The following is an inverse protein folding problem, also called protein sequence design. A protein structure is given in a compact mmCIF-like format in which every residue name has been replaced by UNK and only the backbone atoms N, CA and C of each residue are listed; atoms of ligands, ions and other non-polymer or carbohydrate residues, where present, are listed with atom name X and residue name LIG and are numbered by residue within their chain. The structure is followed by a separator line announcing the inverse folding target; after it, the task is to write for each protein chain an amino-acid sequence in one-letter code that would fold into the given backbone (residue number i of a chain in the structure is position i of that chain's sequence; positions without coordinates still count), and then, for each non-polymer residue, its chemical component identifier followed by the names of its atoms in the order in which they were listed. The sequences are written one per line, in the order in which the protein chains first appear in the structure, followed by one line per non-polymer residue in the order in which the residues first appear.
data_IF_598201737462
#
_entry.id   IF_598201737462
#
_cell.length_a   1.000
_cell.length_b   1.000
_cell.length_c   1.000
_cell.angle_alpha   90.00
_cell.angle_beta   90.00
_cell.angle_gamma   90.00
#
_symmetry.space_group_name_H-M   'P 1'
#
loop_
_entity.id
_entity.type
_entity.pdbx_description
1 polymer ?
#
# COMPACT_ATOMS: atom_id res chain seq x y z
N UNK A 1 -45.17 37.28 48.07
CA UNK A 1 -44.55 37.30 46.57
C UNK A 1 -42.74 37.75 46.64
N UNK A 2 -42.44 36.50 46.39
CA UNK A 2 -40.63 36.78 46.38
C UNK A 2 -40.73 36.56 44.86
N UNK A 3 -39.50 37.71 44.38
CA UNK A 3 -39.16 38.23 42.89
C UNK A 3 -37.66 37.68 43.20
N UNK A 4 -37.70 36.17 42.36
CA UNK A 4 -36.29 35.65 42.14
C UNK A 4 -35.56 36.91 40.77
N UNK A 5 -34.55 37.55 40.91
CA UNK A 5 -33.51 38.10 40.51
C UNK A 5 -32.51 37.07 39.73
N UNK A 6 -32.76 37.16 38.54
CA UNK A 6 -31.80 35.69 37.80
C UNK A 6 -30.40 37.14 37.48
N UNK A 7 -29.07 36.28 38.17
CA UNK A 7 -27.66 37.27 37.73
C UNK A 7 -26.85 35.95 36.58
N UNK A 8 -27.21 37.20 35.92
CA UNK A 8 -25.89 37.03 34.43
C UNK A 8 -24.56 36.38 34.86
N UNK A 9 -23.98 35.27 34.82
CA UNK A 9 -22.64 34.77 34.80
C UNK A 9 -22.11 35.84 33.56
N UNK A 10 -20.84 36.88 33.73
CA UNK A 10 -19.74 36.52 32.69
C UNK A 10 -18.37 36.58 33.25
N UNK A 11 -18.24 35.96 32.05
CA UNK A 11 -16.75 35.18 31.84
C UNK A 11 -16.06 35.99 31.41
N UNK A 12 -14.88 36.52 31.65
CA UNK A 12 -14.04 37.14 31.14
C UNK A 12 -12.64 36.15 30.79
N UNK A 13 -12.36 35.55 30.07
CA UNK A 13 -11.07 35.08 29.81
C UNK A 13 -10.05 35.70 29.15
N UNK A 14 -9.18 35.79 29.70
CA UNK A 14 -7.57 36.48 29.27
C UNK A 14 -6.58 35.60 29.01
N UNK A 15 -6.02 35.63 27.81
CA UNK A 15 -5.33 34.44 27.23
C UNK A 15 -4.04 35.41 27.00
N UNK A 16 -2.78 35.02 28.04
CA UNK A 16 -1.52 35.10 27.77
C UNK A 16 -0.65 34.19 26.84
N UNK A 17 0.00 34.55 26.08
CA UNK A 17 0.75 33.43 25.30
C UNK A 17 1.91 33.20 25.85
N UNK A 18 2.75 32.62 26.07
CA UNK A 18 4.26 32.71 26.30
C UNK A 18 5.18 31.58 25.73
N UNK A 19 5.67 32.19 24.94
CA UNK A 19 6.67 31.36 24.00
C UNK A 19 7.56 30.88 24.28
N UNK A 20 8.14 29.68 24.67
CA UNK A 20 9.49 28.72 25.52
C UNK A 20 10.17 28.13 23.94
N UNK A 21 11.22 28.61 23.50
CA UNK A 21 11.99 27.95 22.88
C UNK A 21 12.98 26.51 23.72
N UNK A 22 12.79 25.48 23.32
CA UNK A 22 13.11 24.60 24.46
C UNK A 22 13.76 23.64 23.33
N UNK A 23 14.88 23.17 23.42
CA UNK A 23 15.79 21.69 22.74
C UNK A 23 15.42 20.48 23.73
N UNK A 24 15.03 19.55 23.19
CA UNK A 24 15.65 18.75 24.51
C UNK A 24 13.76 17.44 24.22
N UNK A 25 14.57 16.27 24.15
CA UNK A 25 13.32 15.23 23.12
C UNK A 25 12.29 14.69 24.96
N UNK A 26 11.76 15.35 25.66
CA UNK A 26 10.92 14.99 26.92
C UNK A 26 9.51 15.89 27.18
N UNK A 27 8.60 14.95 27.22
CA UNK A 27 7.78 15.73 26.64
C UNK A 27 7.96 17.01 28.04
N UNK A 28 7.24 18.06 27.21
CA UNK A 28 6.82 19.54 28.67
C UNK A 28 5.92 19.82 28.53
N UNK A 29 5.43 20.26 30.38
CA UNK A 29 4.37 20.24 30.47
C UNK A 29 4.64 22.22 30.58
N UNK A 30 3.24 22.64 29.44
CA UNK A 30 3.11 23.75 29.46
C UNK A 30 1.99 24.34 30.46
N UNK A 31 2.56 25.27 31.74
CA UNK A 31 1.36 25.38 32.51
C UNK A 31 0.26 26.54 31.96
N UNK A 32 -0.54 26.71 31.30
CA UNK A 32 -1.32 28.19 31.09
C UNK A 32 -2.01 28.52 32.60
N UNK A 33 -2.06 29.53 32.74
CA UNK A 33 -2.44 29.89 34.33
C UNK A 33 -4.30 30.65 33.34
N UNK A 34 -4.79 30.51 33.67
CA UNK A 34 -6.32 30.75 33.56
C UNK A 34 -7.22 31.16 34.78
N UNK A 35 -6.99 32.54 34.68
CA UNK A 35 -7.96 33.27 35.74
C UNK A 35 -9.12 33.45 35.74
N UNK A 36 -9.78 31.88 36.81
CA UNK A 36 -11.89 32.14 36.33
C UNK A 36 -12.17 33.20 37.50
N UNK A 37 -12.86 33.91 37.33
CA UNK A 37 -13.33 34.61 38.73
C UNK A 37 -15.12 34.15 38.26
N UNK A 38 -14.88 33.22 39.74
CA UNK A 38 -16.15 33.15 40.15
C UNK A 38 -16.90 33.96 41.34
N UNK A 39 -17.36 34.35 40.55
CA UNK A 39 -18.31 35.63 41.62
C UNK A 39 -19.22 34.16 42.56
N UNK A 40 -18.96 34.68 43.83
CA UNK A 40 -19.93 33.62 45.00
C UNK A 40 -20.66 34.56 46.01
N UNK A 41 -22.05 34.03 46.00
CA UNK A 41 -22.96 34.84 46.45
C UNK A 41 -22.69 35.08 47.54
N UNK A 42 -22.03 36.64 48.50
CA UNK A 42 -22.35 35.93 50.22
C UNK A 42 -23.28 36.88 50.49
N UNK A 43 -24.52 36.53 51.57
CA UNK A 43 -25.50 37.28 52.17
C UNK A 43 -25.07 38.42 52.45
N UNK A 44 -25.89 39.55 52.15
CA UNK A 44 -25.55 40.51 52.52
C UNK A 44 -26.09 41.02 54.11
N UNK A 45 -24.94 41.31 54.82
CA UNK A 45 -25.26 41.97 55.90
C UNK A 45 -24.44 43.57 55.48
N UNK A 46 -24.47 44.85 55.47
CA UNK A 46 -24.57 46.27 55.23
C UNK A 46 -23.07 46.18 55.20
N UNK A 47 -22.74 46.75 53.47
CA UNK A 47 -21.26 47.24 53.88
C UNK A 47 -19.98 46.32 53.64
N UNK A 48 -19.46 46.91 52.10
CA UNK A 48 -18.23 46.14 51.48
C UNK A 48 -18.35 45.17 51.09
N UNK A 49 -18.21 44.90 49.38
CA UNK A 49 -18.48 44.08 48.53
C UNK A 49 -16.61 43.62 48.66
N UNK A 50 -16.37 42.92 49.40
CA UNK A 50 -15.22 42.28 49.06
C UNK A 50 -15.20 40.79 47.81
N UNK A 51 -14.57 41.35 46.74
CA UNK A 51 -13.90 40.68 45.75
C UNK A 51 -13.17 39.80 46.09
N UNK A 52 -13.43 38.46 45.94
CA UNK A 52 -12.24 37.38 46.75
C UNK A 52 -11.51 36.65 44.98
N UNK A 53 -10.75 36.88 44.35
CA UNK A 53 -9.91 36.17 43.24
C UNK A 53 -9.27 35.29 44.01
N UNK A 54 -10.40 34.13 43.46
CA UNK A 54 -9.43 32.50 43.43
C UNK A 54 -8.94 32.28 42.31
N UNK A 55 -7.37 32.15 42.36
CA UNK A 55 -6.90 31.60 41.07
C UNK A 55 -6.60 29.96 41.17
N UNK A 56 -7.98 29.32 40.31
CA UNK A 56 -7.54 28.32 39.59
C UNK A 56 -6.55 28.06 38.87
N UNK A 57 -5.45 27.34 39.48
CA UNK A 57 -4.34 26.57 38.50
C UNK A 57 -4.89 25.19 37.45
N UNK A 58 -5.41 25.62 36.39
CA UNK A 58 -5.35 24.29 35.67
C UNK A 58 -4.62 24.29 35.05
N UNK A 59 -3.79 22.99 35.40
CA UNK A 59 -2.73 21.98 34.65
C UNK A 59 -3.73 21.36 32.98
N UNK A 60 -2.62 21.87 31.77
CA UNK A 60 -3.66 21.34 30.58
C UNK A 60 -2.31 20.80 30.24
N UNK A 61 -2.22 19.47 30.21
CA UNK A 61 -1.31 19.00 29.45
C UNK A 61 -1.42 19.03 28.23
N UNK A 62 -1.00 19.79 27.37
CA UNK A 62 -0.46 19.99 26.38
C UNK A 62 0.19 19.43 25.64
N UNK A 63 -0.38 17.98 24.86
CA UNK A 63 0.91 16.77 23.77
C UNK A 63 1.81 17.85 23.38
N UNK A 64 2.75 17.80 23.98
CA UNK A 64 3.65 18.17 22.52
C UNK A 64 3.59 17.88 21.16
N UNK A 65 3.31 18.89 20.08
CA UNK A 65 3.49 18.06 19.01
C UNK A 65 4.48 17.83 18.27
N UNK A 66 4.95 16.63 18.61
CA UNK A 66 6.05 15.39 18.08
C UNK A 66 6.08 16.39 17.03
N UNK A 67 7.76 16.76 16.39
CA UNK A 67 7.49 16.80 14.76
C UNK A 67 7.66 15.75 13.87
N UNK A 68 6.68 15.60 13.04
CA UNK A 68 6.49 14.60 12.22
C UNK A 68 7.53 13.98 11.30
N UNK A 69 8.37 13.09 11.39
CA UNK A 69 9.48 12.30 11.19
C UNK A 69 8.67 12.01 9.13
N UNK A 70 9.69 11.77 8.53
CA UNK A 70 9.43 11.15 7.63
C UNK A 70 8.75 10.40 7.49
N UNK A 71 8.45 9.64 6.02
CA UNK A 71 7.78 8.04 6.11
C UNK A 71 8.06 7.66 4.94
N UNK A 72 8.44 6.47 5.06
CA UNK A 72 9.51 5.98 3.54
C UNK A 72 8.70 4.54 3.15
N UNK A 73 8.00 5.05 2.25
CA UNK A 73 7.57 3.91 1.01
C UNK A 73 8.37 3.16 0.44
N UNK A 74 8.20 1.57 0.53
CA UNK A 74 8.75 0.82 -0.22
C UNK A 74 8.44 1.09 -2.13
N UNK A 75 9.43 1.82 -2.88
CA UNK A 75 9.17 1.96 -4.09
C UNK A 75 8.86 0.73 -5.09
N UNK A 76 8.59 -0.12 -5.06
CA UNK A 76 7.98 -1.24 -5.96
C UNK A 76 8.27 -0.86 -7.53
N UNK A 77 8.92 -1.89 -8.31
CA UNK A 77 8.72 -1.58 -9.73
C UNK A 77 7.83 -2.22 -10.51
N UNK A 78 6.59 -2.03 -9.93
CA UNK A 78 5.46 -2.49 -11.13
C UNK A 78 3.93 -1.60 -10.82
N UNK A 79 3.28 -1.50 -11.67
CA UNK A 79 2.24 -0.09 -11.83
C UNK A 79 1.00 -0.24 -10.67
N UNK A 80 0.55 -1.74 -10.17
CA UNK A 80 -0.28 -1.28 -8.84
C UNK A 80 0.04 -0.28 -8.06
N UNK A 81 1.49 -0.77 -7.43
CA UNK A 81 1.98 -0.67 -5.86
C UNK A 81 2.29 1.28 -6.38
N UNK A 82 2.85 1.67 -7.34
CA UNK A 82 3.26 2.45 -7.95
C UNK A 82 1.65 3.32 -7.70
N UNK A 83 0.72 3.00 -8.15
CA UNK A 83 -1.00 3.87 -7.86
C UNK A 83 -1.01 3.68 -6.48
N UNK A 84 -0.77 2.63 -6.13
CA UNK A 84 -1.28 2.65 -4.31
C UNK A 84 -0.58 3.75 -3.43
N UNK A 85 0.82 3.38 -3.89
CA UNK A 85 2.11 4.73 -2.88
C UNK A 85 1.34 5.84 -3.45
N UNK A 86 1.14 6.27 -4.36
CA UNK A 86 0.48 7.49 -4.92
C UNK A 86 -0.06 7.76 -3.78
N UNK A 87 -1.48 7.48 -3.81
CA UNK A 87 -2.65 7.62 -3.51
C UNK A 87 -2.34 7.34 -1.85
N UNK A 88 -1.73 6.50 -1.27
CA UNK A 88 -1.31 6.18 -0.33
C UNK A 88 -0.34 7.45 0.47
N UNK A 89 0.43 7.90 0.04
CA UNK A 89 1.81 8.68 0.41
C UNK A 89 0.91 10.26 0.35
N UNK A 90 0.59 10.47 -0.70
CA UNK A 90 -0.52 11.96 -0.70
C UNK A 90 -1.16 11.96 0.30
N UNK A 91 -2.17 10.65 0.84
CA UNK A 91 -2.65 10.74 2.00
C UNK A 91 -2.10 11.22 2.99
N UNK A 92 -0.93 10.44 3.38
CA UNK A 92 -0.34 10.83 4.81
C UNK A 92 0.25 12.21 4.72
N UNK A 93 0.61 12.77 3.47
CA UNK A 93 1.62 13.87 3.22
C UNK A 93 0.50 15.04 3.56
N UNK A 94 -0.24 15.19 2.76
CA UNK A 94 -1.63 15.88 2.81
C UNK A 94 -2.57 16.17 3.83
N UNK A 95 -3.12 15.23 3.96
CA UNK A 95 -4.24 14.61 5.24
C UNK A 95 -3.66 14.69 6.45
N UNK A 96 -2.51 13.63 6.79
CA UNK A 96 -1.84 13.53 8.22
C UNK A 96 -0.68 14.13 8.20
N UNK A 97 -0.04 15.50 7.62
CA UNK A 97 1.24 15.95 7.44
C UNK A 97 2.38 15.35 7.79
N UNK A 98 2.32 14.65 7.62
CA UNK A 98 4.02 13.70 7.31
C UNK A 98 4.64 13.96 6.02
N UNK A 99 5.67 14.37 6.14
CA UNK A 99 7.07 14.02 5.22
C UNK A 99 6.86 12.56 4.51
N UNK A 100 7.01 12.61 3.22
CA UNK A 100 6.62 11.50 2.75
C UNK A 100 8.21 11.16 1.79
N UNK A 101 8.81 9.83 1.60
CA UNK A 101 9.87 9.78 0.95
C UNK A 101 9.78 8.15 0.35
N UNK A 102 10.63 7.81 -0.98
CA UNK A 102 10.17 6.54 -1.39
C UNK A 102 11.65 5.90 -2.20
N UNK A 103 11.61 4.78 -1.32
CA UNK A 103 13.30 3.78 -1.71
C UNK A 103 12.61 2.96 -3.45
N UNK A 104 13.40 2.99 -4.42
CA UNK A 104 12.92 2.23 -5.10
C UNK A 104 13.62 1.05 -5.07
N UNK A 105 13.13 0.07 -6.12
CA UNK A 105 13.68 -1.73 -5.62
C UNK A 105 12.69 -2.02 -5.89
N UNK A 106 13.50 -4.12 -5.80
CA UNK A 106 12.39 -5.10 -6.11
C UNK A 106 11.96 -5.71 -4.91
N UNK A 107 11.41 -6.71 -4.63
CA UNK A 107 10.41 -7.11 -3.56
C UNK A 107 11.42 -7.76 -2.55
N UNK A 108 12.31 -8.26 -2.63
CA UNK A 108 13.37 -8.92 -1.75
C UNK A 108 14.61 -8.05 -0.75
N UNK A 109 14.80 -7.16 -1.60
CA UNK A 109 15.92 -6.16 -0.67
C UNK A 109 14.82 -4.78 -0.54
N UNK A 110 13.57 -4.41 -0.48
CA UNK A 110 12.74 -3.36 0.00
C UNK A 110 12.31 -3.91 1.41
N UNK A 111 12.06 -5.25 1.30
CA UNK A 111 11.18 -6.62 2.74
C UNK A 111 12.01 -6.27 3.51
N UNK A 112 13.33 -6.73 3.13
CA UNK A 112 14.76 -6.47 3.93
C UNK A 112 14.70 -5.66 4.46
N UNK A 113 14.58 -4.02 3.76
CA UNK A 113 14.80 -2.76 4.32
C UNK A 113 13.23 -2.37 5.45
N UNK A 114 12.27 -2.97 5.17
CA UNK A 114 11.37 -3.34 6.01
C UNK A 114 11.17 -3.71 7.64
N UNK A 115 12.03 -4.86 7.38
CA UNK A 115 12.37 -5.34 8.37
C UNK A 115 13.63 -4.53 9.26
N UNK A 116 14.62 -3.84 8.35
CA UNK A 116 15.28 -3.22 9.37
C UNK A 116 14.87 -2.01 9.73
N UNK A 117 13.89 -1.00 9.13
CA UNK A 117 13.57 -0.08 9.45
C UNK A 117 13.75 1.00 8.29
N UNK A 118 14.70 0.75 7.60
CA UNK A 118 15.23 1.46 6.13
C UNK A 118 14.03 1.72 5.71
N UNK A 119 12.21 1.32 5.43
CA UNK A 119 11.31 1.63 5.07
C UNK A 119 10.27 1.06 5.94
N UNK A 120 9.41 2.24 5.90
CA UNK A 120 8.41 1.99 6.86
C UNK A 120 6.88 1.63 6.45
N UNK A 121 6.40 1.66 5.29
CA UNK A 121 5.15 0.58 4.43
C UNK A 121 6.04 -0.04 3.47
N UNK A 122 5.24 -1.01 3.18
CA UNK A 122 5.29 -1.58 1.98
C UNK A 122 3.84 -1.99 1.70
N UNK A 123 3.25 -0.92 0.53
CA UNK A 123 1.74 -1.65 0.00
C UNK A 123 1.36 -2.96 -0.11
N UNK A 124 2.13 -3.28 -1.29
CA UNK A 124 1.63 -4.98 -1.43
C UNK A 124 3.21 -5.98 -1.10
N UNK A 125 2.56 -6.95 0.19
CA UNK A 125 3.32 -7.73 0.00
C UNK A 125 2.30 -9.06 -0.30
N UNK A 126 2.72 -9.76 -1.14
CA UNK A 126 2.07 -10.71 -1.95
C UNK A 126 2.77 -12.04 -0.91
N UNK A 127 1.70 -12.67 -0.43
CA UNK A 127 1.92 -14.26 -0.12
C UNK A 127 1.07 -15.05 -1.00
N UNK A 128 1.55 -16.42 -1.12
CA UNK A 128 3.02 -16.73 -0.43
C UNK A 128 4.01 -16.70 -0.78
N UNK A 129 3.99 -15.69 -1.75
CA UNK A 129 5.65 -15.65 -2.62
C UNK A 129 7.37 -15.58 -1.58
N UNK A 130 6.30 -14.64 -0.75
CA UNK A 130 7.64 -13.83 0.49
C UNK A 130 6.91 -14.48 2.05
N UNK A 131 6.59 -15.89 2.13
CA UNK A 131 6.12 -16.42 3.09
C UNK A 131 7.14 -16.31 4.26
N UNK A 132 8.75 -17.03 3.54
CA UNK A 132 9.61 -17.00 4.03
C UNK A 132 10.24 -15.87 5.43
N UNK A 133 10.52 -14.81 4.34
CA UNK A 133 10.67 -13.67 4.27
C UNK A 133 9.28 -12.73 6.18
N UNK A 134 8.42 -13.13 5.17
CA UNK A 134 7.17 -12.53 6.17
C UNK A 134 7.01 -13.27 7.66
N UNK A 135 7.05 -14.08 7.37
CA UNK A 135 7.15 -15.25 8.80
C UNK A 135 8.34 -14.79 9.64
N UNK A 136 9.82 -14.96 9.16
CA UNK A 136 10.32 -14.31 10.20
C UNK A 136 10.18 -12.82 10.54
N UNK A 137 10.22 -11.42 9.79
CA UNK A 137 9.78 -10.48 10.29
C UNK A 137 8.53 -10.28 11.39
N UNK A 138 7.39 -10.98 10.76
CA UNK A 138 6.36 -10.70 11.58
C UNK A 138 6.66 -11.64 13.65
N UNK A 139 7.24 -12.92 13.49
CA UNK A 139 7.60 -13.52 14.34
C UNK A 139 8.65 -12.75 15.25
N UNK A 140 9.68 -11.73 15.14
CA UNK A 140 10.62 -11.21 15.57
C UNK A 140 9.81 -10.56 15.94
N UNK A 141 8.90 -9.50 15.64
CA UNK A 141 7.96 -8.29 15.60
C UNK A 141 8.56 -7.17 15.55
N UNK A 142 9.38 -6.78 13.68
CA UNK A 142 10.06 -6.32 13.16
C UNK A 142 8.82 -5.82 12.31
N UNK A 143 8.04 -6.49 11.56
CA UNK A 143 7.19 -6.12 10.67
C UNK A 143 5.27 -6.16 11.40
N UNK A 144 4.89 -5.81 11.02
CA UNK A 144 3.39 -5.57 11.13
C UNK A 144 2.49 -5.89 9.76
N UNK A 145 1.61 -6.85 9.54
CA UNK A 145 0.31 -6.62 8.91
C UNK A 145 -0.95 -5.67 9.47
N UNK A 146 -1.02 -4.92 8.32
CA UNK A 146 -2.04 -3.41 9.09
C UNK A 146 -2.69 -3.49 8.48
N UNK A 147 -3.27 -3.87 7.01
CA UNK A 147 -4.22 -3.61 6.15
C UNK A 147 -4.13 -4.81 4.98
N UNK A 148 -5.26 -5.23 4.03
CA UNK A 148 -5.12 -5.47 2.77
C UNK A 148 -5.12 -4.67 1.48
N UNK A 149 -4.00 -5.12 1.02
CA UNK A 149 -4.05 -4.12 -0.42
C UNK A 149 -5.21 -4.42 -1.54
N UNK A 150 -4.92 -5.64 -2.73
CA UNK A 150 -5.82 -5.50 -3.39
C UNK A 150 -6.53 -6.90 -2.71
N UNK A 151 -8.33 -6.81 -3.22
CA UNK A 151 -8.78 -7.89 -2.81
C UNK A 151 -8.93 -8.64 -4.71
N UNK A 152 -9.52 -10.24 -4.88
CA UNK A 152 -10.00 -10.68 -5.80
C UNK A 152 -8.90 -10.81 -6.59
N UNK A 153 -7.37 -10.71 -6.44
CA UNK A 153 -6.08 -11.02 -7.01
C UNK A 153 -5.89 -12.67 -7.29
N UNK A 154 -5.05 -13.54 -8.34
CA UNK A 154 -4.59 -14.43 -8.43
C UNK A 154 -3.30 -14.54 -9.42
N UNK A 155 -2.23 -15.42 -8.87
CA UNK A 155 -1.03 -15.80 -9.54
C UNK A 155 -1.29 -16.86 -10.37
N UNK A 156 -0.61 -17.29 -11.56
CA UNK A 156 -0.32 -18.56 -12.04
C UNK A 156 0.79 -18.51 -12.93
N UNK A 157 1.73 -19.62 -12.40
CA UNK A 157 3.19 -19.57 -13.26
C UNK A 157 2.83 -20.26 -14.72
N UNK A 158 1.98 -20.77 -15.45
CA UNK A 158 1.59 -21.29 -16.69
C UNK A 158 0.24 -20.53 -17.14
N UNK A 159 0.72 -19.66 -18.00
CA UNK A 159 -0.79 -18.83 -18.46
C UNK A 159 -0.34 -18.81 -20.18
N UNK A 160 -1.28 -19.50 -20.48
CA UNK A 160 -1.19 -19.31 -22.41
C UNK A 160 -2.15 -18.43 -22.64
N UNK A 161 -2.64 -18.36 -24.16
CA UNK A 161 -3.48 -17.71 -24.44
C UNK A 161 -4.81 -19.10 -24.87
N UNK A 162 -6.07 -18.75 -25.03
CA UNK A 162 -7.21 -19.16 -25.26
C UNK A 162 -6.95 -19.82 -26.48
N UNK A 163 -6.74 -19.26 -27.95
CA UNK A 163 -6.54 -19.73 -28.90
C UNK A 163 -5.46 -21.03 -28.96
N UNK A 164 -4.56 -21.03 -28.66
CA UNK A 164 -3.44 -21.75 -28.07
C UNK A 164 -3.97 -23.44 -27.48
N UNK A 165 -4.81 -22.77 -26.70
CA UNK A 165 -5.52 -24.14 -26.00
C UNK A 165 -6.60 -24.89 -27.00
N UNK A 166 -7.36 -23.97 -27.54
CA UNK A 166 -8.55 -24.35 -28.52
C UNK A 166 -7.67 -25.19 -29.93
N UNK A 167 -6.50 -24.83 -30.40
CA UNK A 167 -5.55 -25.11 -31.43
C UNK A 167 -5.01 -27.05 -31.20
N UNK A 168 -5.04 -26.56 -29.71
CA UNK A 168 -4.03 -27.51 -29.41
C UNK A 168 -4.87 -28.59 -27.50
N UNK A 169 -5.95 -29.15 -27.50
CA UNK A 169 -6.88 -29.51 -26.22
C UNK A 169 -6.21 -30.92 -26.06
N UNK A 170 -5.05 -30.88 -26.12
CA UNK A 170 -4.09 -31.91 -25.34
C UNK A 170 -3.05 -31.53 -24.48
N UNK A 171 -3.75 -29.79 -24.28
CA UNK A 171 -2.15 -29.07 -23.06
C UNK A 171 -3.46 -28.54 -22.69
N UNK A 172 -3.31 -29.29 -21.23
CA UNK A 172 -4.28 -29.26 -20.39
C UNK A 172 -3.69 -28.89 -18.95
N UNK A 173 -2.33 -29.52 -18.68
CA UNK A 173 -1.88 -29.40 -17.27
C UNK A 173 -0.22 -28.72 -17.47
N UNK A 174 0.49 -28.18 -16.89
CA UNK A 174 1.38 -27.87 -17.00
C UNK A 174 2.35 -28.96 -17.13
N UNK A 175 2.33 -29.95 -17.15
CA UNK A 175 3.27 -31.47 -17.18
C UNK A 175 2.88 -31.78 -18.75
N UNK A 176 1.70 -31.49 -19.49
CA UNK A 176 1.71 -31.41 -20.76
C UNK A 176 2.56 -31.19 -21.89
N UNK A 177 3.38 -29.72 -21.43
CA UNK A 177 4.33 -28.88 -21.81
C UNK A 177 5.69 -29.69 -22.18
N UNK A 178 5.83 -31.34 -21.36
CA UNK A 178 7.08 -32.29 -21.93
C UNK A 178 6.86 -32.70 -23.28
N UNK A 179 5.60 -32.58 -23.77
CA UNK A 179 5.08 -33.12 -25.36
C UNK A 179 4.75 -31.85 -25.69
N UNK A 180 4.25 -30.47 -25.61
CA UNK A 180 3.73 -29.55 -26.16
C UNK A 180 5.16 -28.05 -26.09
N UNK A 181 5.95 -28.52 -25.94
CA UNK A 181 6.54 -27.51 -25.63
C UNK A 181 7.49 -26.79 -26.86
N UNK A 182 7.43 -27.56 -27.92
CA UNK A 182 7.71 -26.93 -29.09
C UNK A 182 6.71 -25.91 -29.76
N UNK A 183 5.95 -25.42 -28.94
CA UNK A 183 4.74 -24.68 -29.85
C UNK A 183 5.27 -22.99 -29.33
N UNK A 184 6.02 -23.24 -28.40
CA UNK A 184 6.61 -22.36 -27.32
C UNK A 184 8.23 -21.35 -28.14
N UNK A 185 8.64 -22.44 -29.03
CA UNK A 185 10.26 -22.39 -29.19
C UNK A 185 10.36 -21.07 -30.17
N UNK A 186 11.43 -20.53 -29.51
CA UNK A 186 11.96 -19.56 -30.57
C UNK A 186 12.66 -19.30 -31.14
N UNK A 187 13.33 -18.74 -32.08
CA UNK A 187 14.95 -18.78 -32.45
C UNK A 187 16.06 -18.91 -32.00
N UNK A 188 15.88 -18.26 -30.94
CA UNK A 188 16.92 -18.19 -30.08
C UNK A 188 17.34 -18.62 -28.56
N UNK A 189 16.00 -20.02 -28.36
CA UNK A 189 16.05 -21.04 -27.44
C UNK A 189 16.62 -22.35 -27.46
N UNK A 190 17.01 -22.41 -29.17
CA UNK A 190 17.91 -24.04 -28.89
C UNK A 190 17.04 -25.17 -28.92
N UNK A 191 16.00 -24.86 -29.35
CA UNK A 191 14.40 -25.71 -29.66
C UNK A 191 14.15 -26.27 -28.42
N UNK A 192 14.29 -25.78 -27.46
CA UNK A 192 13.30 -25.18 -25.94
C UNK A 192 12.20 -24.38 -26.04
N UNK A 193 11.00 -24.82 -25.27
CA UNK A 193 9.85 -23.83 -25.32
C UNK A 193 10.27 -22.81 -24.41
N UNK A 194 10.07 -20.89 -24.62
CA UNK A 194 10.02 -20.07 -23.89
C UNK A 194 8.63 -20.22 -22.96
N UNK A 195 9.17 -19.55 -21.48
CA UNK A 195 8.10 -19.39 -20.13
C UNK A 195 9.00 -18.25 -20.33
N UNK A 196 7.93 -17.28 -20.67
CA UNK A 196 8.17 -15.56 -20.35
C UNK A 196 8.48 -15.91 -18.61
N UNK A 197 8.97 -15.96 -17.80
CA UNK A 197 8.35 -15.94 -16.51
C UNK A 197 8.52 -14.40 -15.31
N UNK A 198 8.79 -14.67 -14.16
CA UNK A 198 8.91 -13.74 -13.31
C UNK A 198 9.71 -12.74 -13.30
N UNK A 199 9.81 -11.60 -13.35
CA UNK A 199 10.68 -10.55 -13.47
C UNK A 199 11.88 -11.07 -12.70
N UNK A 200 13.40 -10.82 -12.72
CA UNK A 200 14.92 -10.84 -11.56
C UNK A 200 14.46 -10.02 -10.79
N UNK A 201 14.63 -10.47 -9.46
CA UNK A 201 14.24 -9.46 -8.01
C UNK A 201 12.88 -9.50 -7.41
N UNK A 202 11.85 -9.85 -8.22
CA UNK A 202 10.51 -10.54 -7.91
C UNK A 202 10.34 -12.12 -6.76
N UNK A 203 9.88 -11.95 -6.31
CA UNK A 203 9.58 -13.41 -5.46
C UNK A 203 9.14 -14.31 -5.75
N UNK A 204 8.46 -14.29 -6.65
CA UNK A 204 7.67 -15.08 -7.84
C UNK A 204 9.16 -16.01 -8.67
N UNK A 205 9.80 -14.60 -9.00
CA UNK A 205 10.88 -16.02 -9.77
C UNK A 205 11.52 -17.10 -9.12
N UNK A 206 11.79 -17.30 -7.76
CA UNK A 206 12.32 -18.57 -7.67
C UNK A 206 11.39 -19.10 -6.93
N UNK A 207 9.84 -19.01 -7.42
CA UNK A 207 8.84 -19.93 -7.48
C UNK A 207 8.98 -20.38 -9.09
N UNK A 208 8.82 -19.88 -10.22
CA UNK A 208 8.83 -20.05 -11.14
C UNK A 208 10.00 -21.29 -11.68
N UNK A 209 11.18 -21.03 -10.75
CA UNK A 209 12.25 -21.88 -10.99
C UNK A 209 12.23 -23.07 -10.36
N UNK A 210 11.43 -23.00 -9.59
CA UNK A 210 10.99 -24.44 -8.13
C UNK A 210 10.54 -25.15 -8.95
N UNK A 211 9.23 -24.59 -9.54
CA UNK A 211 7.80 -25.14 -10.44
C UNK A 211 8.47 -26.38 -11.52
N UNK A 212 9.75 -25.43 -12.85
CA UNK A 212 10.18 -26.02 -13.50
C UNK A 212 10.99 -26.91 -13.21
N UNK A 213 11.82 -27.23 -12.22
CA UNK A 213 12.15 -28.33 -11.95
C UNK A 213 11.87 -28.98 -11.54
N UNK A 214 10.54 -29.29 -10.32
CA UNK A 214 9.94 -30.00 -9.72
C UNK A 214 8.90 -30.94 -10.97
N UNK A 215 8.30 -30.18 -11.99
CA UNK A 215 7.36 -30.55 -13.03
C UNK A 215 8.50 -31.20 -13.74
N UNK A 216 9.48 -31.15 -13.96
CA UNK A 216 10.77 -31.83 -15.02
C UNK A 216 10.60 -31.43 -15.88
N UNK A 217 10.33 -29.95 -16.05
CA UNK A 217 10.43 -29.09 -17.58
C UNK A 217 11.77 -28.52 -17.98
N UNK A 218 13.09 -28.80 -16.56
CA UNK A 218 14.15 -28.10 -17.05
C UNK A 218 14.64 -28.46 -18.21
N UNK A 219 14.57 -29.10 -18.94
CA UNK A 219 15.40 -29.69 -20.15
C UNK A 219 14.53 -29.55 -21.58
N UNK A 220 12.96 -28.85 -21.72
CA UNK A 220 12.63 -28.54 -22.65
C UNK A 220 11.78 -27.04 -22.42
N UNK A 221 12.11 -26.47 -21.38
CA UNK A 221 11.57 -25.02 -20.91
C UNK A 221 12.89 -24.27 -20.62
N UNK A 222 12.99 -23.15 -21.10
CA UNK A 222 13.72 -21.82 -20.87
C UNK A 222 12.95 -20.99 -20.16
N UNK A 223 13.11 -20.78 -18.83
CA UNK A 223 12.64 -19.76 -18.41
C UNK A 223 13.49 -18.31 -18.39
N UNK A 224 12.69 -17.48 -19.28
CA UNK A 224 13.37 -16.45 -19.89
C UNK A 224 12.90 -15.07 -18.77
N UNK A 225 13.50 -14.23 -18.58
CA UNK A 225 13.68 -13.04 -17.83
C UNK A 225 12.53 -11.91 -18.57
N UNK A 226 11.87 -11.38 -18.43
CA UNK A 226 11.00 -10.33 -19.18
C UNK A 226 11.63 -9.01 -19.16
N UNK A 227 12.46 -8.85 -18.27
CA UNK A 227 13.25 -7.40 -17.91
C UNK A 227 12.54 -6.52 -16.46
N UNK A 228 11.46 -6.79 -17.16
CA UNK A 228 10.42 -5.33 -16.36
C UNK A 228 9.20 -6.24 -16.41
N UNK A 229 8.16 -5.43 -15.85
CA UNK A 229 6.71 -5.30 -16.35
C UNK A 229 5.88 -4.88 -17.75
N UNK A 230 6.60 -4.35 -18.15
CA UNK A 230 6.33 -3.45 -19.54
C UNK A 230 6.26 -4.39 -20.62
N UNK A 231 7.76 -5.26 -20.31
CA UNK A 231 8.34 -6.41 -21.29
C UNK A 231 8.00 -7.34 -21.09
N UNK A 232 7.14 -8.01 -19.88
CA UNK A 232 5.75 -8.85 -20.23
C UNK A 232 4.74 -8.71 -20.83
N UNK A 233 4.25 -7.67 -20.36
CA UNK A 233 3.19 -7.05 -20.77
C UNK A 233 3.37 -6.95 -22.29
N UNK A 234 3.85 -6.53 -22.93
CA UNK A 234 4.06 -6.26 -24.47
C UNK A 234 4.53 -7.77 -24.71
N UNK A 235 5.30 -8.49 -24.25
CA UNK A 235 5.20 -10.02 -24.68
C UNK A 235 4.13 -10.63 -24.90
N UNK A 236 3.20 -11.13 -23.97
CA UNK A 236 1.57 -11.16 -23.74
C UNK A 236 0.81 -10.40 -25.13
N UNK A 237 0.89 -9.15 -25.37
CA UNK A 237 0.17 -8.42 -26.06
C UNK A 237 0.61 -8.78 -27.53
N UNK A 238 1.63 -8.75 -27.68
CA UNK A 238 1.88 -9.06 -28.93
C UNK A 238 1.89 -10.23 -29.90
N UNK A 239 1.75 -11.86 -28.47
CA UNK A 239 1.32 -12.66 -29.30
C UNK A 239 -0.38 -12.43 -29.19
N UNK A 240 -1.28 -11.70 -28.48
CA UNK A 240 -2.32 -11.70 -28.75
C UNK A 240 -2.92 -11.33 -29.45
N UNK A 241 -2.55 -10.32 -30.25
CA UNK A 241 -2.33 -9.05 -31.05
C UNK A 241 -2.39 -10.13 -32.60
N UNK A 242 -1.43 -11.01 -32.82
CA UNK A 242 -0.76 -11.97 -33.54
C UNK A 242 -1.37 -13.38 -33.54
N UNK A 243 -2.28 -13.65 -32.71
CA UNK A 243 -2.64 -14.82 -32.38
C UNK A 243 -1.90 -16.02 -32.60
N UNK A 244 -0.58 -15.78 -32.27
CA UNK A 244 0.96 -16.56 -31.56
C UNK A 244 1.11 -17.08 -30.27
N UNK A 245 1.54 -18.35 -30.26
CA UNK A 245 1.71 -18.78 -29.27
C UNK A 245 2.65 -18.12 -27.90
N UNK A 246 2.17 -17.78 -26.61
CA UNK A 246 3.06 -17.55 -25.68
C UNK A 246 2.30 -18.53 -24.44
N UNK A 247 3.58 -18.97 -23.65
CA UNK A 247 3.66 -19.40 -22.19
C UNK A 247 4.67 -17.91 -21.69
N UNK A 248 4.09 -18.14 -20.59
CA UNK A 248 4.19 -17.19 -19.57
C UNK A 248 3.62 -17.21 -17.93
N UNK A 249 4.23 -16.54 -16.81
CA UNK A 249 3.88 -16.04 -15.89
C UNK A 249 2.80 -15.21 -16.03
N UNK A 250 1.80 -14.86 -15.30
CA UNK A 250 1.24 -13.58 -15.42
C UNK A 250 0.17 -13.55 -13.99
N UNK A 251 -0.18 -12.73 -13.08
CA UNK A 251 -1.26 -12.49 -11.97
C UNK A 251 -2.41 -11.46 -12.56
N UNK A 252 -3.24 -11.43 -11.96
CA UNK A 252 -4.23 -10.52 -11.86
C UNK A 252 -5.17 -9.92 -10.30
N UNK A 253 -5.81 -9.08 -10.34
CA UNK A 253 -6.54 -8.19 -11.79
C UNK A 253 -4.76 -7.41 -12.59
N UNK A 254 -5.06 -7.32 -13.58
CA UNK A 254 -4.19 -6.64 -14.13
C UNK A 254 -5.12 -6.03 -16.24
N UNK A 255 -4.40 -5.26 -16.34
CA UNK A 255 -4.60 -5.02 -18.22
C UNK A 255 -4.67 -5.97 -18.84
N UNK A 256 -3.69 -7.01 -19.16
CA UNK A 256 -3.55 -8.09 -20.26
C UNK A 256 -4.50 -9.00 -19.60
N UNK A 257 -4.97 -9.18 -18.38
CA UNK A 257 -5.71 -10.45 -18.21
C UNK A 257 -7.33 -9.76 -17.80
N UNK A 258 -7.60 -8.50 -18.39
CA UNK A 258 -8.82 -8.05 -18.34
C UNK A 258 -9.03 -7.79 -19.96
N UNK A 259 -7.91 -7.99 -20.97
CA UNK A 259 -7.88 -7.16 -22.32
C UNK A 259 -8.13 -9.06 -23.19
N UNK A 260 -7.27 -9.69 -22.74
CA UNK A 260 -7.09 -11.82 -23.43
C UNK A 260 -7.60 -12.53 -22.99
N UNK A 261 -8.23 -13.17 -23.12
CA UNK A 261 -8.40 -14.43 -22.85
C UNK A 261 -7.80 -15.50 -22.18
N UNK A 262 -6.55 -15.38 -21.43
CA UNK A 262 -5.83 -15.89 -20.77
C UNK A 262 -5.93 -17.28 -19.67
N UNK A 263 -5.65 -18.26 -20.27
CA UNK A 263 -5.88 -19.40 -19.46
C UNK A 263 -4.49 -20.10 -18.82
N UNK A 264 -4.99 -20.56 -17.41
CA UNK A 264 -3.84 -21.14 -16.57
C UNK A 264 -3.72 -22.30 -16.92
N UNK A 265 -2.40 -22.83 -17.14
CA UNK A 265 -2.48 -24.64 -16.76
C UNK A 265 -2.79 -25.00 -15.93
N UNK A 266 -3.46 -26.03 -15.68
CA UNK A 266 -3.74 -26.72 -14.35
C UNK A 266 -2.15 -27.79 -13.80
N UNK A 267 -1.82 -28.00 -12.54
CA UNK A 267 -0.97 -28.13 -12.20
C UNK A 267 -1.34 -28.87 -10.82
N UNK A 268 -0.70 -30.37 -11.25
CA UNK A 268 -0.79 -30.74 -10.17
C UNK A 268 0.48 -30.87 -8.50
N UNK A 269 -0.52 -30.49 -7.56
CA UNK A 269 0.35 -30.68 -6.43
C UNK A 269 1.22 -31.81 -6.64
N UNK A 270 2.44 -31.19 -6.44
CA UNK A 270 3.83 -32.14 -6.18
C UNK A 270 3.14 -32.55 -4.89
N UNK A 271 3.86 -34.15 -5.10
CA UNK A 271 3.48 -34.96 -3.61
C UNK A 271 3.70 -34.78 -2.33
N UNK A 272 5.08 -33.42 -2.36
CA UNK A 272 5.50 -33.17 -1.15
C UNK A 272 5.69 -31.58 -0.91
N UNK A 273 4.58 -30.66 -1.85
CA UNK A 273 4.55 -29.09 -2.11
C UNK A 273 4.02 -28.69 -0.43
N UNK A 274 3.00 -29.29 0.15
CA UNK A 274 2.33 -28.82 1.33
C UNK A 274 1.37 -27.33 1.35
N UNK A 275 1.27 -26.95 -0.11
CA UNK A 275 0.55 -25.97 -0.46
C UNK A 275 2.03 -24.40 -0.55
N UNK A 276 3.06 -25.05 -0.57
CA UNK A 276 3.75 -23.95 -0.84
C UNK A 276 4.46 -23.99 -2.05
N UNK A 277 4.06 -22.66 -3.01
CA UNK A 277 5.07 -22.60 -4.27
C UNK A 277 6.03 -22.34 -4.63
N UNK A 278 7.28 -22.27 -3.48
CA UNK A 278 8.67 -22.34 -3.67
C UNK A 278 9.22 -23.52 -3.40
N UNK A 279 8.33 -24.97 -2.86
CA UNK A 279 8.34 -26.07 -3.15
C UNK A 279 7.86 -26.87 -4.88
N UNK A 280 7.58 -25.93 -5.88
CA UNK A 280 6.85 -26.08 -6.35
C UNK A 280 5.52 -26.77 -6.88
N UNK A 281 4.62 -26.45 -6.03
CA UNK A 281 3.49 -26.16 -5.84
C UNK A 281 2.57 -25.39 -6.78
N UNK A 282 1.54 -25.40 -8.03
CA UNK A 282 0.67 -24.31 -8.16
C UNK A 282 0.55 -23.17 -7.08
N UNK A 283 0.48 -22.02 -8.05
CA UNK A 283 -0.29 -20.94 -6.92
C UNK A 283 -1.57 -21.41 -6.74
N UNK A 284 -1.48 -20.72 -5.56
CA UNK A 284 -3.13 -20.58 -5.13
C UNK A 284 -4.14 -18.70 -5.32
N UNK A 285 -4.86 -18.23 -4.59
CA UNK A 285 -5.37 -16.87 -4.31
C UNK A 285 -3.91 -16.62 -3.49
N UNK A 286 -3.52 -15.55 -4.17
CA UNK A 286 -2.65 -14.76 -3.39
C UNK A 286 -3.04 -13.66 -2.43
N UNK A 287 -2.82 -13.63 -1.08
CA UNK A 287 -2.99 -12.58 -0.41
C UNK A 287 -2.31 -11.38 -0.24
N UNK A 288 -2.80 -10.47 -0.45
CA UNK A 288 -1.92 -8.80 -0.73
C UNK A 288 -1.91 -8.23 0.02
N UNK A 289 -0.74 -8.09 1.08
CA UNK A 289 -0.70 -7.28 2.49
C UNK A 289 -0.33 -6.18 2.29
N UNK A 290 -1.10 -5.48 3.20
CA UNK A 290 0.16 -3.55 3.88
C UNK A 290 0.85 -3.69 4.90
N UNK A 291 2.02 -3.45 5.30
CA UNK A 291 2.84 -4.20 6.16
C UNK A 291 3.87 -2.63 6.18
N UNK A 292 3.44 -2.47 7.91
CA UNK A 292 4.61 -2.13 8.03
C UNK A 292 5.86 -2.13 9.31
N UNK A 293 6.82 -1.33 9.07
CA UNK A 293 7.76 -1.58 10.10
C UNK A 293 7.22 -1.34 11.37
N UNK A 294 7.78 -1.93 12.55
CA UNK A 294 7.08 -1.65 14.29
C UNK A 294 6.88 -0.35 14.60
N UNK A 295 8.03 0.56 14.23
CA UNK A 295 8.47 1.88 15.00
C UNK A 295 7.43 2.63 14.52
N UNK A 296 6.35 2.22 13.28
CA UNK A 296 5.38 3.01 13.05
C UNK A 296 4.13 2.94 14.29
N UNK A 297 3.82 1.80 14.78
CA UNK A 297 3.28 1.82 16.11
C UNK A 297 3.18 3.17 16.61
N UNK A 298 4.35 3.69 16.86
CA UNK A 298 4.61 4.64 18.37
C UNK A 298 4.99 6.17 16.98
N UNK A 299 5.39 5.94 16.17
CA UNK A 299 5.59 7.24 15.37
C UNK A 299 4.68 7.96 14.62
N UNK A 300 3.96 6.88 13.98
CA UNK A 300 2.55 7.76 13.19
C UNK A 300 1.31 6.47 13.23
N UNK A 301 1.10 6.43 14.69
CA UNK A 301 -0.36 5.60 14.72
C UNK A 301 -1.48 5.94 13.83
N UNK A 302 -1.76 7.10 13.44
CA UNK A 302 -2.72 7.51 12.74
C UNK A 302 -2.76 7.15 11.50
N UNK A 303 -1.70 7.19 11.05
CA UNK A 303 -1.80 6.81 9.49
C UNK A 303 -1.17 4.67 10.04
N UNK A 304 -0.66 4.30 10.68
CA UNK A 304 -1.53 2.93 10.78
C UNK A 304 -2.52 2.41 10.62
N UNK A 305 -3.70 3.48 11.67
CA UNK A 305 -5.09 3.41 11.10
C UNK A 305 -5.67 3.76 10.69
N UNK A 306 -5.15 4.54 9.39
CA UNK A 306 -5.40 4.47 8.21
C UNK A 306 -4.92 3.48 6.98
N UNK A 307 -4.07 3.39 7.28
CA UNK A 307 -3.57 1.75 6.57
C UNK A 307 -4.30 0.74 6.74
N UNK A 308 -4.98 0.59 8.12
CA UNK A 308 -5.62 -0.73 8.51
C UNK A 308 -7.28 -0.70 7.98
N UNK A 309 -7.57 0.61 7.28
CA UNK A 309 -9.07 1.00 6.51
C UNK A 309 -9.40 0.76 5.26
N UNK A 310 -7.98 1.05 5.05
CA UNK A 310 -7.68 1.39 3.29
C UNK A 310 -8.40 -0.03 2.66
N UNK A 311 -8.40 0.41 1.60
CA UNK A 311 -9.78 -0.86 0.54
C UNK A 311 -9.68 -0.34 -0.79
N UNK A 312 -8.51 -1.32 -1.07
CA UNK A 312 -8.41 -1.00 -2.98
C UNK A 312 -9.18 -1.77 -3.84
N UNK A 313 -9.76 -2.39 -3.93
CA UNK A 313 -10.58 -3.19 -5.23
C UNK A 313 -10.41 -3.23 -6.11
N UNK A 314 -10.35 -4.36 -7.53
CA UNK A 314 -10.26 -4.21 -8.62
C UNK A 314 -10.92 -3.05 -9.67
N UNK A 315 -12.22 -2.50 -8.86
CA UNK A 315 -12.68 -1.93 -9.48
C UNK A 315 -11.62 -0.17 -9.74
N UNK A 316 -11.42 -0.25 -8.45
CA UNK A 316 -10.12 1.13 -8.42
C UNK A 316 -9.29 0.95 -9.33
N UNK A 317 -8.55 -0.23 -9.11
CA UNK A 317 -7.38 -0.85 -9.65
C UNK A 317 -6.94 -0.43 -10.83
N UNK A 318 -7.81 -1.24 -11.99
CA UNK A 318 -7.62 -1.25 -13.15
C UNK A 318 -8.18 0.35 -13.98
N UNK A 319 -9.07 1.19 -13.82
CA UNK A 319 -9.09 2.47 -14.23
C UNK A 319 -7.82 3.33 -13.77
N UNK A 320 -7.02 3.38 -12.31
CA UNK A 320 -6.25 3.80 -11.96
C UNK A 320 -4.84 3.38 -12.30
N UNK A 321 -4.76 1.91 -12.71
CA UNK A 321 -3.73 1.76 -13.79
C UNK A 321 -3.71 2.77 -14.83
N UNK A 322 -4.52 1.95 -15.12
CA UNK A 322 -4.68 2.62 -16.70
C UNK A 322 -4.69 4.38 -17.21
N UNK A 323 -5.23 5.15 -15.82
CA UNK A 323 -4.82 6.53 -16.00
C UNK A 323 -3.49 6.66 -16.05
N UNK A 324 -3.11 6.04 -15.05
CA UNK A 324 -1.33 6.11 -14.50
C UNK A 324 -0.79 6.33 -15.68
N UNK A 325 -1.08 4.68 -16.50
CA UNK A 325 0.13 4.21 -17.49
C UNK A 325 -0.24 5.28 -18.86
N UNK A 326 -1.69 6.09 -19.00
CA UNK A 326 -2.13 6.47 -20.08
C UNK A 326 -1.37 8.71 -19.83
N UNK A 327 -1.22 8.93 -18.55
CA UNK A 327 -0.39 9.93 -17.93
C UNK A 327 0.49 10.44 -17.72
N UNK A 328 1.40 9.11 -16.72
CA UNK A 328 2.90 9.07 -16.17
C UNK A 328 3.93 10.06 -16.92
N UNK A 329 4.16 9.85 -18.54
CA UNK A 329 4.90 9.98 -19.31
C UNK A 329 4.65 11.48 -19.91
N UNK A 330 3.22 12.28 -19.53
CA UNK A 330 3.17 13.33 -19.99
C UNK A 330 4.12 14.79 -19.55
N UNK A 331 4.44 15.65 -20.12
CA UNK A 331 5.11 16.82 -19.30
C UNK A 331 4.86 17.48 -18.13
N UNK A 332 3.29 17.25 -17.89
CA UNK A 332 2.69 18.25 -17.17
C UNK A 332 2.82 16.81 -15.38
N UNK A 333 3.13 15.64 -16.06
CA UNK A 333 2.76 14.26 -14.60
C UNK A 333 4.60 13.75 -14.36
N UNK A 334 4.99 14.10 -15.10
CA UNK A 334 6.49 12.92 -15.20
C UNK A 334 7.43 12.95 -14.15
N UNK A 335 7.08 14.25 -13.19
CA UNK A 335 8.26 14.62 -12.53
C UNK A 335 7.44 13.72 -10.79
N UNK A 336 5.94 13.91 -11.11
CA UNK A 336 5.74 13.33 -9.84
C UNK A 336 4.07 12.59 -10.21
N UNK A 337 4.29 11.39 -11.02
CA UNK A 337 3.34 10.79 -11.68
C UNK A 337 2.36 10.07 -10.94
N UNK A 338 3.23 9.69 -9.41
CA UNK A 338 2.48 9.19 -8.47
C UNK A 338 1.20 9.99 -7.46
N UNK A 339 1.82 11.73 -7.65
CA UNK A 339 0.44 12.81 -7.29
C UNK A 339 -0.28 12.61 -7.82
N UNK A 340 -0.17 12.83 -9.18
CA UNK A 340 -1.30 13.18 -10.12
C UNK A 340 -2.05 11.91 -9.97
N UNK A 341 -1.72 10.52 -10.17
CA UNK A 341 -2.62 9.66 -10.06
C UNK A 341 -3.76 9.79 -8.62
N UNK A 342 -3.39 10.09 -7.91
CA UNK A 342 -3.66 9.95 -6.36
C UNK A 342 -4.81 11.57 -6.60
N UNK A 343 -4.14 12.64 -6.90
CA UNK A 343 -5.04 13.50 -7.18
C UNK A 343 -6.55 13.71 -8.31
N UNK A 344 -5.94 12.39 -9.33
CA UNK A 344 -7.25 12.21 -10.30
C UNK A 344 -8.10 11.11 -9.16
N UNK A 345 -7.70 10.54 -8.60
CA UNK A 345 -8.68 9.13 -7.67
C UNK A 345 -9.09 9.99 -6.60
N UNK A 346 -8.50 10.58 -5.97
CA UNK A 346 -9.14 11.92 -4.98
C UNK A 346 -10.25 12.19 -5.44
N UNK A 347 -10.03 12.83 -6.49
CA UNK A 347 -10.97 13.72 -6.94
C UNK A 347 -12.54 13.05 -7.63
N UNK A 348 -12.50 11.79 -8.43
CA UNK A 348 -13.04 11.15 -8.87
C UNK A 348 -13.76 10.07 -8.30
N UNK A 349 -13.25 9.91 -6.59
CA UNK A 349 -13.80 9.01 -5.96
C UNK A 349 -14.38 9.42 -4.53
N UNK A 350 -15.31 9.44 -3.96
CA UNK A 350 -15.13 9.47 -2.51
C UNK A 350 -15.40 8.38 -1.38
N UNK A 351 -14.96 7.16 -2.04
CA UNK A 351 -14.71 5.81 -1.12
C UNK A 351 -13.26 5.81 0.08
N UNK A 352 -12.58 6.88 -0.42
CA UNK A 352 -11.15 6.92 0.55
C UNK A 352 -11.50 7.80 1.55
N UNK A 353 -12.57 9.05 1.63
CA UNK A 353 -12.57 9.53 2.95
C UNK A 353 -13.28 8.44 4.21
N UNK A 354 -13.65 7.46 3.78
CA UNK A 354 -14.12 6.16 4.90
C UNK A 354 -12.43 6.23 5.53
N UNK A 355 -11.53 5.90 4.99
CA UNK A 355 -10.40 5.32 5.44
C UNK A 355 -9.45 6.45 6.50
N UNK A 356 -9.81 7.44 6.52
CA UNK A 356 -9.31 8.67 7.16
C UNK A 356 -9.92 9.42 8.31
N UNK A 357 -9.79 9.69 9.10
CA UNK A 357 -10.01 10.98 9.78
C UNK A 357 -10.93 12.02 9.40
N UNK A 358 -11.46 12.54 10.17
CA UNK A 358 -12.06 14.23 9.66
C UNK A 358 -11.94 15.08 8.99
N UNK A 359 -10.44 15.27 10.36
CA UNK A 359 -9.49 16.83 9.84
C UNK A 359 -8.52 15.75 8.79
N UNK A 360 -8.36 14.88 8.44
CA UNK A 360 -7.36 15.11 6.88
C UNK A 360 -8.53 14.67 6.29
N UNK A 361 -9.30 14.24 6.18
CA UNK A 361 -10.40 14.56 5.08
C UNK A 361 -10.64 16.09 4.86
N UNK A 362 -10.98 17.00 5.48
CA UNK A 362 -10.44 18.27 5.60
C UNK A 362 -9.56 18.53 4.42
N UNK A 363 -8.33 18.78 5.03
CA UNK A 363 -6.80 18.66 4.84
C UNK A 363 -7.07 18.42 3.43
N UNK A 364 -6.96 16.97 2.99
CA UNK A 364 -6.89 16.47 2.09
C UNK A 364 -7.76 17.83 0.48
N UNK A 365 -9.10 17.43 0.70
CA UNK A 365 -9.97 18.38 0.15
C UNK A 365 -9.55 19.91 -0.05
N UNK A 366 -8.72 20.34 0.83
CA UNK A 366 -8.01 21.51 0.99
C UNK A 366 -6.97 21.73 -0.03
N UNK A 367 -6.15 20.78 -0.41
CA UNK A 367 -5.34 20.59 -1.25
C UNK A 367 -6.15 20.16 -2.43
N UNK A 368 -6.76 19.77 -2.30
CA UNK A 368 -7.48 19.15 -4.49
C UNK A 368 -8.21 20.57 -4.64
N UNK A 369 -8.58 21.29 -3.46
CA UNK A 369 -9.19 22.83 -4.70
C UNK A 369 -8.34 23.92 -4.71
N UNK A 370 -6.93 23.57 -4.02
CA UNK A 370 -5.86 25.19 -4.17
C UNK A 370 -4.56 24.79 -4.97
N UNK A 371 -4.19 22.99 -5.66
CA UNK A 371 -3.09 22.89 -6.16
C UNK A 371 -2.99 22.82 -7.55
N UNK A 372 -4.21 23.18 -8.21
CA UNK A 372 -4.45 23.53 -9.35
C UNK A 372 -4.22 24.79 -9.92
#
# INVERSE_FOLDING_TARGET
MKRAKLLFLSLVISMVAVAVVACGSEPQVVTETVEVVKEVPVEVVKEVIKTETITETVEVEVEATREKREIVFAGLDWTSVAVQNGVASYIVEHGYGYPVGSVPGSTVPLFQGLIKGDVDINMEVWLPNQNEAWDKGTKNGQVIGVGKSLADNWQSTFVVHQHTIDANPGLVKATDLLEHYELFAQPDSGGKGVLVGCIAGWACRGVNEAQIEVLGLSDVIELRDPGSQAGLFASIGAAGDKGTDWLGYMWGPTEPDAKYDLVQLEQDPAADCDGEPKLGCAFGLAEVLIAVNQSMLADAPDVVSFLNKYSWPAEFQLPAEAWYNENKDKAEYKDEPGHAVAEWFLSEHDAWEAWVTEEAKENIHHHLEHDH
#
